data_IF_345106806353
#
_entry.id   IF_345106806353
#
_cell.length_a   1.000
_cell.length_b   1.000
_cell.length_c   1.000
_cell.angle_alpha   90.00
_cell.angle_beta   90.00
_cell.angle_gamma   90.00
#
_symmetry.space_group_name_H-M   'P 1'
#
loop_
_entity.id
_entity.type
_entity.pdbx_description
1 polymer ?
#
# COMPACT_ATOMS: atom_id res chain seq x y z
N UNK A 1 -18.61 6.84 -48.39
CA UNK A 1 -18.77 6.29 -49.30
C UNK A 1 -18.51 4.81 -48.97
N UNK A 2 -19.23 4.11 -49.49
CA UNK A 2 -19.79 2.68 -50.05
C UNK A 2 -21.57 1.95 -49.55
N UNK A 3 -22.00 2.69 -50.32
CA UNK A 3 -23.78 2.08 -49.84
C UNK A 3 -23.65 0.96 -50.82
N UNK A 4 -25.25 0.01 -50.71
CA UNK A 4 -25.92 -0.64 -51.06
C UNK A 4 -25.69 -2.37 -50.87
N UNK A 5 -27.15 -2.90 -49.70
CA UNK A 5 -28.45 -2.39 -50.02
C UNK A 5 -29.51 -3.71 -49.94
N UNK A 6 -30.20 -3.84 -49.30
CA UNK A 6 -31.89 -4.67 -49.68
C UNK A 6 -31.98 -5.44 -49.13
N UNK A 7 -32.78 -6.81 -49.02
CA UNK A 7 -34.26 -6.43 -48.87
C UNK A 7 -35.35 -8.02 -48.36
N UNK A 8 -36.36 -7.54 -47.76
CA UNK A 8 -37.36 -8.21 -47.53
C UNK A 8 -38.08 -9.08 -46.63
N UNK A 9 -38.56 -9.09 -45.63
CA UNK A 9 -40.46 -8.64 -45.81
C UNK A 9 -41.18 -10.13 -46.61
N UNK A 10 -41.63 -10.57 -45.37
CA UNK A 10 -42.34 -11.86 -45.73
C UNK A 10 -44.06 -11.86 -44.30
N UNK A 11 -44.91 -11.05 -44.47
CA UNK A 11 -46.35 -10.96 -44.21
C UNK A 11 -46.53 -12.02 -44.69
N UNK A 12 -47.68 -13.23 -43.68
CA UNK A 12 -48.61 -13.65 -44.20
C UNK A 12 -49.65 -14.09 -43.37
N UNK A 13 -50.99 -13.35 -43.77
CA UNK A 13 -51.99 -13.34 -43.42
C UNK A 13 -52.88 -14.31 -43.89
N UNK A 14 -53.68 -14.97 -42.86
CA UNK A 14 -54.69 -15.93 -42.96
C UNK A 14 -56.03 -15.36 -42.22
N UNK A 15 -56.92 -15.10 -43.19
CA UNK A 15 -58.48 -14.76 -42.49
C UNK A 15 -59.40 -16.32 -42.16
N UNK A 16 -60.12 -16.17 -41.18
CA UNK A 16 -61.20 -17.51 -41.14
C UNK A 16 -62.34 -16.87 -40.01
N UNK A 17 -63.47 -16.50 -40.10
CA UNK A 17 -64.69 -16.62 -39.78
C UNK A 17 -64.96 -17.16 -38.27
N UNK A 18 -65.87 -16.65 -37.89
CA UNK A 18 -67.05 -16.86 -37.96
C UNK A 18 -67.57 -17.07 -36.82
N UNK A 19 -68.72 -16.90 -34.95
CA UNK A 19 -69.56 -18.02 -34.83
C UNK A 19 -69.85 -17.03 -33.48
N UNK A 20 -70.95 -16.71 -32.92
CA UNK A 20 -71.96 -16.37 -31.83
C UNK A 20 -72.44 -17.37 -31.21
N UNK A 21 -72.06 -17.46 -29.61
CA UNK A 21 -73.10 -18.24 -28.95
C UNK A 21 -72.96 -17.89 -27.63
N UNK A 22 -73.86 -17.57 -26.92
CA UNK A 22 -74.28 -17.30 -25.46
C UNK A 22 -73.93 -18.10 -24.57
N UNK A 23 -73.80 -17.71 -23.65
CA UNK A 23 -74.46 -18.71 -22.17
C UNK A 23 -73.16 -18.26 -20.70
N UNK A 24 -74.06 -17.97 -19.63
CA UNK A 24 -73.97 -18.10 -18.41
C UNK A 24 -72.85 -17.78 -17.22
N UNK A 25 -73.62 -16.42 -16.42
CA UNK A 25 -73.12 -15.50 -15.61
C UNK A 25 -72.23 -17.41 -14.20
N UNK A 26 -71.32 -16.76 -14.38
CA UNK A 26 -70.60 -17.97 -13.21
C UNK A 26 -69.79 -17.09 -12.31
N UNK A 27 -70.34 -17.40 -10.80
CA UNK A 27 -69.97 -17.40 -9.93
C UNK A 27 -68.09 -17.09 -9.54
N UNK A 28 -67.42 -16.53 -9.41
CA UNK A 28 -66.32 -15.78 -9.44
C UNK A 28 -65.92 -16.82 -7.90
N UNK A 29 -64.64 -17.54 -8.12
CA UNK A 29 -64.10 -18.58 -6.99
C UNK A 29 -63.60 -17.40 -6.14
N UNK A 30 -63.24 -17.00 -5.67
CA UNK A 30 -62.46 -16.45 -4.61
C UNK A 30 -60.93 -17.41 -4.28
N UNK A 31 -59.97 -16.39 -4.99
CA UNK A 31 -58.49 -16.92 -5.06
C UNK A 31 -58.55 -16.42 -3.56
N UNK A 32 -57.85 -17.13 -2.37
CA UNK A 32 -56.92 -17.36 -1.62
C UNK A 32 -55.55 -17.26 -1.92
N UNK A 33 -55.28 -15.50 -1.86
CA UNK A 33 -53.87 -15.31 -2.47
C UNK A 33 -53.00 -15.35 -0.79
N UNK A 34 -52.54 -17.10 -0.93
CA UNK A 34 -51.17 -16.94 -0.28
C UNK A 34 -49.98 -15.89 -0.44
N UNK A 35 -49.97 -14.86 0.05
CA UNK A 35 -48.80 -14.04 0.27
C UNK A 35 -47.34 -14.49 0.56
N UNK A 36 -46.63 -15.24 -0.41
CA UNK A 36 -45.69 -15.57 0.21
C UNK A 36 -44.51 -14.55 0.06
N UNK A 37 -43.96 -14.03 1.45
CA UNK A 37 -43.71 -13.26 1.88
C UNK A 37 -41.85 -13.73 1.28
N UNK A 38 -41.86 -13.29 0.28
CA UNK A 38 -40.15 -12.42 -0.34
C UNK A 38 -39.73 -12.54 0.76
N UNK A 39 -39.03 -12.85 1.67
CA UNK A 39 -37.94 -12.53 2.55
C UNK A 39 -37.05 -11.96 1.39
N UNK A 40 -36.97 -10.88 1.51
CA UNK A 40 -35.66 -9.50 0.56
C UNK A 40 -34.70 -10.56 1.19
N UNK A 41 -33.76 -11.39 1.77
CA UNK A 41 -32.58 -11.61 1.86
C UNK A 41 -31.55 -10.56 1.13
N UNK A 42 -31.35 -10.06 2.33
CA UNK A 42 -30.03 -8.71 2.72
C UNK A 42 -28.78 -9.36 1.47
N UNK A 43 -27.98 -9.28 0.36
CA UNK A 43 -27.14 -9.38 -0.23
C UNK A 43 -25.86 -9.83 0.41
N UNK A 44 -25.05 -10.58 0.89
CA UNK A 44 -23.86 -10.94 2.00
C UNK A 44 -23.15 -9.87 2.02
N UNK A 45 -22.69 -8.96 3.15
CA UNK A 45 -22.14 -8.00 2.90
C UNK A 45 -20.85 -8.08 2.09
N UNK A 46 -20.28 -7.25 1.40
CA UNK A 46 -19.31 -7.01 0.11
C UNK A 46 -18.04 -7.57 1.26
N UNK A 47 -17.27 -8.14 1.08
CA UNK A 47 -15.98 -8.15 1.44
C UNK A 47 -14.84 -7.42 1.00
N UNK A 48 -14.58 -6.76 2.10
CA UNK A 48 -13.34 -5.47 1.89
C UNK A 48 -12.01 -5.28 2.25
N UNK A 49 -11.00 -5.18 1.47
CA UNK A 49 -9.64 -5.47 2.00
C UNK A 49 -9.04 -4.10 2.77
N UNK A 50 -8.80 -4.13 3.69
CA UNK A 50 -7.60 -3.22 4.59
C UNK A 50 -6.60 -3.50 5.03
N UNK A 51 -5.69 -2.75 5.28
CA UNK A 51 -5.15 -2.47 6.24
C UNK A 51 -4.82 -2.13 7.83
N UNK A 52 -4.53 -3.94 8.78
CA UNK A 52 -4.38 -3.37 9.76
C UNK A 52 -2.54 -2.94 10.12
N UNK A 53 -2.33 -1.86 10.95
CA UNK A 53 -1.15 -1.46 10.80
C UNK A 53 -0.45 -0.65 12.28
N UNK A 54 0.57 -0.89 12.42
CA UNK A 54 1.69 -0.52 13.51
C UNK A 54 2.24 0.39 13.13
N UNK A 55 3.36 1.78 13.71
CA UNK A 55 4.16 2.22 12.91
C UNK A 55 5.26 2.36 14.44
N UNK A 56 6.37 2.35 13.85
CA UNK A 56 8.13 2.91 14.61
C UNK A 56 8.66 3.66 13.66
N UNK A 57 8.64 4.69 14.66
CA UNK A 57 9.55 6.19 13.79
C UNK A 57 10.72 6.47 14.83
N UNK A 58 11.73 6.03 14.74
CA UNK A 58 13.08 5.85 15.88
C UNK A 58 14.31 7.01 15.38
N UNK A 59 14.02 8.79 15.21
CA UNK A 59 15.04 9.60 14.57
C UNK A 59 16.56 8.89 15.27
N UNK A 60 17.32 9.75 14.24
CA UNK A 60 18.75 9.69 14.87
C UNK A 60 19.17 10.51 15.71
N UNK A 61 20.07 9.63 16.51
CA UNK A 61 20.02 10.44 18.13
C UNK A 61 20.24 12.40 18.18
N UNK A 62 21.40 12.42 17.21
CA UNK A 62 21.37 13.76 16.32
C UNK A 62 20.50 14.87 15.92
N UNK A 63 19.51 13.51 15.57
CA UNK A 63 18.08 14.66 15.01
C UNK A 63 17.05 14.99 15.77
N UNK A 64 17.16 14.33 17.29
CA UNK A 64 15.75 14.23 17.79
C UNK A 64 14.92 15.26 18.09
N UNK A 65 16.15 16.00 18.43
CA UNK A 65 15.04 17.87 18.72
C UNK A 65 14.47 18.32 17.32
N UNK A 66 14.92 18.19 15.76
CA UNK A 66 13.49 18.32 15.08
C UNK A 66 13.15 16.86 14.43
N UNK A 67 12.70 15.65 15.46
CA UNK A 67 12.30 14.91 15.26
C UNK A 67 12.57 14.14 13.80
N UNK A 68 13.97 14.07 13.62
CA UNK A 68 14.16 13.08 12.45
C UNK A 68 13.86 13.75 10.79
N UNK A 69 14.63 12.94 9.54
CA UNK A 69 14.25 13.48 8.57
C UNK A 69 13.17 12.79 8.15
N UNK A 70 13.06 11.31 8.50
CA UNK A 70 12.00 10.50 7.96
C UNK A 70 10.24 11.12 8.31
N UNK A 71 9.29 11.14 7.42
CA UNK A 71 8.23 11.38 7.53
C UNK A 71 7.31 9.85 6.76
N UNK A 72 6.03 9.60 7.62
CA UNK A 72 5.10 8.39 6.92
C UNK A 72 3.80 8.95 7.00
N UNK A 73 2.93 8.54 6.53
CA UNK A 73 1.42 8.73 6.79
C UNK A 73 0.84 7.26 6.67
N UNK A 74 -0.51 6.73 7.03
CA UNK A 74 -1.49 5.90 7.34
C UNK A 74 -2.40 5.94 7.14
N UNK A 75 -3.31 4.76 6.45
CA UNK A 75 -4.92 5.03 5.81
C UNK A 75 -5.18 3.44 6.39
N UNK A 76 -6.60 3.21 6.36
CA UNK A 76 -7.18 1.95 6.20
C UNK A 76 -6.66 1.11 5.11
N UNK A 77 -6.52 1.97 3.84
CA UNK A 77 -5.80 1.45 2.51
C UNK A 77 -4.78 1.43 2.01
N UNK A 78 -4.15 2.50 2.43
CA UNK A 78 -2.84 2.91 1.72
C UNK A 78 -2.24 3.24 3.09
N UNK A 79 -0.47 3.31 2.64
CA UNK A 79 0.41 3.85 3.86
C UNK A 79 2.04 4.09 2.76
N UNK A 80 2.56 4.96 3.84
CA UNK A 80 3.77 5.57 3.01
C UNK A 80 4.68 6.00 3.74
N UNK A 81 6.49 6.09 3.14
CA UNK A 81 7.51 6.15 4.28
C UNK A 81 8.01 7.35 2.86
N UNK A 82 8.70 8.52 3.94
CA UNK A 82 9.63 9.58 2.94
C UNK A 82 10.89 9.08 4.16
N UNK A 83 11.63 9.51 3.19
CA UNK A 83 13.65 9.51 4.03
C UNK A 83 13.58 11.11 3.50
N UNK A 84 14.11 11.75 4.29
CA UNK A 84 14.45 13.09 3.70
C UNK A 84 16.01 12.78 3.84
N UNK A 85 16.61 13.35 2.48
CA UNK A 85 17.87 13.35 2.26
C UNK A 85 18.69 14.11 3.32
N UNK A 86 19.70 14.04 3.91
CA UNK A 86 20.28 14.36 5.09
C UNK A 86 21.52 15.18 4.04
N UNK A 87 22.07 14.82 3.13
CA UNK A 87 23.21 15.81 2.71
C UNK A 87 22.66 17.81 2.41
N UNK A 88 21.54 17.98 2.68
CA UNK A 88 20.69 19.49 2.78
C UNK A 88 21.58 19.87 4.14
N UNK A 89 21.41 19.36 5.07
CA UNK A 89 21.52 19.53 6.25
C UNK A 89 22.85 20.42 6.43
N UNK A 90 23.99 20.23 5.08
CA UNK A 90 25.22 21.27 4.79
C UNK A 90 24.65 22.06 4.33
N UNK A 91 23.76 22.74 3.61
CA UNK A 91 23.17 23.67 3.10
C UNK A 91 22.21 24.52 4.18
N UNK A 92 22.42 24.37 5.60
CA UNK A 92 20.93 24.81 6.68
C UNK A 92 19.65 24.79 6.15
N UNK A 93 19.62 23.20 5.40
CA UNK A 93 17.75 23.16 4.88
C UNK A 93 17.53 21.94 5.62
N UNK A 94 16.48 21.91 6.56
CA UNK A 94 16.33 21.11 7.33
C UNK A 94 15.37 19.71 6.50
N UNK A 95 16.10 18.66 6.12
CA UNK A 95 15.36 17.64 5.07
C UNK A 95 14.28 17.14 5.19
N UNK A 96 14.17 17.01 7.39
CA UNK A 96 12.79 16.86 7.09
C UNK A 96 11.48 17.42 6.84
N UNK A 97 11.90 18.72 7.06
CA UNK A 97 10.41 19.29 6.11
C UNK A 97 9.83 19.12 4.83
N UNK A 98 10.65 19.02 3.94
CA UNK A 98 10.78 18.36 2.66
C UNK A 98 9.34 17.11 2.88
N UNK A 99 10.06 16.12 3.16
CA UNK A 99 9.53 14.75 3.39
C UNK A 99 8.08 14.50 3.90
N UNK A 100 8.20 15.26 4.95
CA UNK A 100 6.94 15.86 6.09
C UNK A 100 5.91 16.27 5.12
N UNK A 101 6.41 17.74 4.01
CA UNK A 101 5.11 17.66 3.77
C UNK A 101 5.14 17.33 2.02
N UNK A 102 5.62 16.31 1.62
CA UNK A 102 5.61 16.01 1.09
C UNK A 102 4.88 14.27 1.35
N UNK A 103 4.61 13.46 2.38
CA UNK A 103 3.92 12.76 3.00
C UNK A 103 2.86 13.28 2.56
N UNK A 104 2.41 14.67 3.50
CA UNK A 104 1.20 14.89 3.76
C UNK A 104 0.47 15.31 2.53
N UNK A 105 0.95 15.91 1.73
CA UNK A 105 0.25 15.85 0.25
C UNK A 105 -0.22 15.09 -0.52
N UNK A 106 1.00 13.84 -0.67
CA UNK A 106 0.33 12.36 -1.15
C UNK A 106 -0.94 11.75 -0.10
N UNK A 107 -0.96 11.48 1.06
CA UNK A 107 -1.98 11.66 1.78
C UNK A 107 -2.78 11.89 1.03
N UNK A 108 -3.21 13.70 1.57
CA UNK A 108 -4.43 14.42 1.12
C UNK A 108 -4.83 13.71 -0.35
N UNK A 109 -3.53 13.40 -1.60
CA UNK A 109 -4.26 13.56 -2.69
C UNK A 109 -4.79 11.50 -2.73
N UNK A 110 -4.30 10.90 -2.22
CA UNK A 110 -5.07 9.46 -1.90
C UNK A 110 -6.09 9.39 -1.62
N UNK A 111 -6.42 9.86 -0.62
CA UNK A 111 -8.01 10.61 0.15
C UNK A 111 -8.98 11.13 -0.90
N UNK A 112 -8.59 11.67 -1.86
CA UNK A 112 -9.34 12.23 -2.84
C UNK A 112 -9.68 11.47 -3.98
N UNK A 113 -8.86 9.89 -4.16
CA UNK A 113 -9.02 9.07 -4.95
C UNK A 113 -8.05 8.85 -5.89
N UNK A 114 -7.24 9.59 -5.79
CA UNK A 114 -6.26 9.71 -7.10
C UNK A 114 -5.40 7.89 -6.93
N UNK A 115 -4.24 7.76 -8.31
CA UNK A 115 -3.56 6.60 -7.85
C UNK A 115 -2.45 7.01 -7.34
N UNK A 116 -1.29 6.08 -6.84
CA UNK A 116 0.19 6.62 -6.01
C UNK A 116 0.69 7.07 -7.21
N UNK A 117 0.95 6.91 -8.51
CA UNK A 117 1.63 7.89 -9.03
C UNK A 117 0.54 9.32 -9.37
N UNK A 118 -0.34 8.92 -9.68
CA UNK A 118 -1.01 11.02 -9.53
C UNK A 118 -1.06 11.48 -8.37
N UNK A 119 -0.97 10.75 -6.99
CA UNK A 119 -0.64 11.41 -5.42
C UNK A 119 0.45 12.36 -5.65
N UNK A 120 0.90 11.24 -5.61
CA UNK A 120 2.82 11.70 -5.62
C UNK A 120 3.46 12.84 -6.97
N UNK A 121 3.06 12.37 -7.87
CA UNK A 121 2.84 13.24 -8.48
C UNK A 121 2.95 15.00 -8.49
N UNK A 122 0.99 14.62 -7.71
CA UNK A 122 1.09 16.17 -7.38
C UNK A 122 1.39 16.34 -6.10
N UNK A 123 1.78 15.79 -5.44
CA UNK A 123 2.55 16.04 -3.88
C UNK A 123 3.86 16.55 -4.45
N UNK A 124 4.53 16.29 -5.23
CA UNK A 124 6.27 17.02 -5.79
C UNK A 124 5.89 18.00 -6.23
N UNK A 125 4.55 18.24 -7.50
CA UNK A 125 4.56 19.39 -7.79
C UNK A 125 4.30 20.77 -6.75
N UNK A 126 3.46 20.31 -6.28
CA UNK A 126 3.13 21.41 -5.23
C UNK A 126 3.97 21.32 -3.79
N UNK A 127 4.96 20.57 -3.81
CA UNK A 127 5.57 20.78 -3.03
C UNK A 127 6.92 22.26 -3.31
N UNK A 128 7.19 23.24 -2.20
CA UNK A 128 7.51 24.13 -2.73
C UNK A 128 8.67 24.90 -1.90
N UNK A 129 9.09 23.31 -0.86
CA UNK A 129 10.34 23.49 0.03
C UNK A 129 11.69 23.10 -0.99
N UNK A 130 12.75 23.31 -0.51
CA UNK A 130 13.78 23.16 -0.79
C UNK A 130 13.88 21.51 0.14
N UNK A 131 14.78 20.87 -0.31
CA UNK A 131 14.99 19.38 0.28
C UNK A 131 14.88 18.86 -1.15
N UNK A 132 14.67 17.51 -0.65
CA UNK A 132 14.76 15.83 -1.79
C UNK A 132 14.35 14.56 -0.63
N UNK A 133 13.67 13.58 -1.03
CA UNK A 133 13.19 12.71 -0.47
C UNK A 133 13.42 10.98 -1.54
N UNK A 134 13.33 10.53 -0.23
CA UNK A 134 12.91 9.11 -1.20
C UNK A 134 11.08 8.51 -0.69
N UNK A 135 10.56 7.95 -1.40
CA UNK A 135 9.36 7.51 -1.36
C UNK A 135 8.85 6.10 -1.68
N UNK A 136 8.66 5.48 -0.61
CA UNK A 136 7.59 4.31 -0.95
C UNK A 136 6.35 4.52 -0.63
N UNK A 137 5.20 4.37 -0.83
CA UNK A 137 4.11 3.98 -0.48
C UNK A 137 3.36 2.88 -1.47
N UNK A 138 2.18 2.59 -0.82
CA UNK A 138 1.36 1.20 -1.20
C UNK A 138 0.10 1.42 -0.56
N UNK A 139 -0.88 0.66 -1.13
CA UNK A 139 -2.16 0.88 -1.71
C UNK A 139 -2.70 -0.48 -1.75
N UNK A 140 -3.47 -0.65 -0.99
CA UNK A 140 -4.35 -2.40 -1.00
C UNK A 140 -5.82 -2.14 -1.78
N UNK A 141 -5.83 -2.99 -2.74
CA UNK A 141 -6.77 -2.97 -4.32
C UNK A 141 -8.10 -3.56 -3.95
N UNK A 142 -9.12 -3.51 -4.00
CA UNK A 142 -10.27 -4.32 -3.70
C UNK A 142 -10.29 -5.84 -4.72
N UNK A 143 -9.27 -5.85 -5.45
CA UNK A 143 -8.97 -7.50 -5.73
C UNK A 143 -7.79 -8.41 -5.25
N UNK A 144 -7.19 -7.72 -4.07
CA UNK A 144 -6.51 -8.62 -3.31
C UNK A 144 -5.01 -8.56 -3.60
N UNK A 145 -5.10 -7.36 -4.24
CA UNK A 145 -3.49 -6.90 -4.39
C UNK A 145 -2.96 -5.49 -3.45
N UNK A 146 -1.40 -5.55 -3.33
CA UNK A 146 -1.45 -4.49 -3.03
C UNK A 146 -0.40 -3.61 -4.46
N UNK A 147 -0.91 -2.40 -4.97
CA UNK A 147 -0.28 -1.57 -5.46
C UNK A 147 0.56 -0.23 -4.62
N UNK A 148 2.09 -0.44 -5.70
CA UNK A 148 2.99 0.13 -5.03
C UNK A 148 3.91 0.92 -5.93
N UNK A 149 4.67 2.13 -5.50
CA UNK A 149 5.26 2.72 -5.89
C UNK A 149 6.34 2.99 -5.13
N UNK A 150 7.51 2.77 -5.63
CA UNK A 150 9.10 2.89 -5.21
C UNK A 150 9.90 3.99 -5.62
N UNK A 151 10.20 5.19 -4.88
CA UNK A 151 11.35 6.06 -5.82
C UNK A 151 12.73 6.11 -4.36
N UNK A 152 13.46 5.64 -4.76
CA UNK A 152 15.21 5.71 -3.89
C UNK A 152 15.10 3.93 -3.32
N UNK A 153 16.05 4.19 -2.28
CA UNK A 153 15.94 2.62 -1.21
C UNK A 153 15.51 2.38 0.11
N UNK A 154 14.06 3.32 0.31
CA UNK A 154 13.00 2.96 0.96
C UNK A 154 12.33 1.22 0.45
N UNK A 155 11.73 0.73 0.95
CA UNK A 155 11.29 -0.33 0.25
C UNK A 155 10.00 -0.44 1.23
N UNK A 156 9.44 -2.03 -0.10
CA UNK A 156 8.24 -2.91 1.13
C UNK A 156 8.97 -4.47 1.01
N UNK A 157 8.81 -4.92 1.54
CA UNK A 157 9.25 -6.31 2.22
C UNK A 157 7.70 -7.15 2.06
N UNK A 158 7.50 -7.88 1.43
CA UNK A 158 5.98 -8.86 1.85
C UNK A 158 5.92 -10.09 2.40
N UNK A 159 5.64 -10.70 3.45
CA UNK A 159 5.96 -11.55 4.31
C UNK A 159 4.67 -12.25 3.99
N UNK A 160 4.61 -13.99 3.53
CA UNK A 160 3.56 -14.96 4.57
C UNK A 160 3.87 -15.91 5.10
N UNK A 161 3.14 -15.70 6.43
CA UNK A 161 3.91 -16.49 7.94
C UNK A 161 4.19 -18.34 6.93
N UNK A 162 3.49 -18.52 6.62
CA UNK A 162 3.23 -19.95 6.32
C UNK A 162 4.27 -20.15 5.30
N UNK A 163 5.04 -19.21 4.11
CA UNK A 163 6.04 -18.99 2.84
C UNK A 163 6.95 -19.00 3.44
N UNK A 164 7.63 -17.42 3.89
CA UNK A 164 8.21 -16.25 4.27
C UNK A 164 8.23 -15.15 3.29
N UNK A 165 9.62 -14.46 3.43
CA UNK A 165 9.44 -13.48 2.35
C UNK A 165 9.49 -13.95 0.81
N UNK A 166 8.26 -13.17 0.23
CA UNK A 166 7.51 -13.75 -0.87
C UNK A 166 8.04 -13.02 -2.34
N UNK A 167 8.04 -11.16 -1.13
CA UNK A 167 8.32 -9.95 -2.24
C UNK A 167 9.28 -9.39 -1.39
N UNK A 168 10.09 -8.79 -2.09
CA UNK A 168 10.88 -7.47 -2.23
C UNK A 168 11.14 -6.26 -3.01
N UNK A 169 10.72 -5.03 -2.71
CA UNK A 169 11.20 -4.09 -3.63
C UNK A 169 12.76 -4.19 -4.30
N UNK A 170 13.18 -3.84 -5.22
CA UNK A 170 14.79 -3.47 -5.18
C UNK A 170 15.15 -2.47 -4.77
N UNK A 171 16.52 -2.26 -4.48
CA UNK A 171 17.24 -0.73 -4.13
C UNK A 171 17.42 0.00 -5.63
N UNK A 172 17.08 1.16 -5.06
CA UNK A 172 17.10 2.43 -6.73
C UNK A 172 17.87 3.28 -6.31
N UNK A 173 19.11 3.04 -6.95
CA UNK A 173 20.37 4.18 -6.34
C UNK A 173 21.32 4.24 -8.05
N UNK A 174 21.66 5.63 -7.84
CA UNK A 174 22.36 6.09 -9.20
C UNK A 174 24.21 5.47 -8.74
N UNK A 175 24.39 5.41 -7.52
CA UNK A 175 25.36 5.02 -7.02
C UNK A 175 25.69 4.87 -5.78
N UNK A 176 26.59 3.88 -5.17
CA UNK A 176 25.86 3.45 -4.10
C UNK A 176 26.17 4.35 -2.78
N UNK A 177 25.30 4.31 -2.38
CA UNK A 177 24.63 5.21 -0.91
C UNK A 177 24.31 6.89 -1.76
N UNK A 178 23.52 6.63 -2.84
CA UNK A 178 22.48 7.82 -3.53
C UNK A 178 21.55 7.49 -4.36
N UNK A 179 20.34 7.62 -3.54
CA UNK A 179 19.28 6.88 -3.88
C UNK A 179 18.59 7.94 -5.25
N UNK A 180 17.71 7.23 -5.90
CA UNK A 180 16.73 7.93 -6.52
C UNK A 180 15.84 8.74 -5.40
N UNK A 181 15.94 10.43 -6.12
CA UNK A 181 15.01 10.75 -5.01
C UNK A 181 14.03 11.98 -5.71
N UNK A 182 12.85 12.53 -5.13
CA UNK A 182 11.70 13.31 -5.73
C UNK A 182 12.56 15.07 -4.54
N UNK A 183 12.18 15.71 -5.46
CA UNK A 183 13.12 17.08 -4.95
C UNK A 183 13.34 18.20 -5.59
N UNK A 184 14.00 19.56 -4.57
CA UNK A 184 13.02 20.61 -5.29
C UNK A 184 14.38 21.04 -6.73
N UNK A 185 15.33 20.41 -6.74
CA UNK A 185 16.61 20.54 -7.45
C UNK A 185 17.07 19.54 -8.40
N UNK A 186 16.67 17.88 -7.77
CA UNK A 186 16.88 16.99 -8.15
C UNK A 186 15.96 16.20 -9.68
N UNK A 187 16.81 15.79 -10.34
CA UNK A 187 15.99 15.23 -12.18
C UNK A 187 14.72 14.21 -11.78
N UNK A 188 15.07 13.38 -10.90
CA UNK A 188 14.17 12.02 -11.09
C UNK A 188 12.56 12.60 -10.44
N UNK A 189 12.07 12.45 -11.60
CA UNK A 189 10.77 11.98 -11.63
C UNK A 189 9.47 10.81 -10.74
N UNK A 190 8.80 10.96 -10.78
CA UNK A 190 7.84 10.06 -9.69
C UNK A 190 7.96 8.70 -10.91
N UNK A 191 7.56 8.82 -12.13
CA UNK A 191 7.89 7.81 -13.50
C UNK A 191 9.12 6.89 -13.51
N UNK A 192 10.46 7.54 -12.69
CA UNK A 192 11.20 6.83 -12.83
C UNK A 192 11.23 5.89 -11.71
N UNK A 193 10.27 6.16 -10.80
CA UNK A 193 10.49 5.17 -9.50
C UNK A 193 9.73 3.42 -10.17
N UNK A 194 9.83 2.82 -9.67
CA UNK A 194 9.35 1.16 -9.39
C UNK A 194 7.78 1.15 -9.25
N UNK A 195 7.28 1.19 -10.11
CA UNK A 195 5.82 0.38 -9.88
C UNK A 195 5.80 -0.80 -9.86
N UNK A 196 4.58 -1.43 -8.73
CA UNK A 196 4.18 -3.10 -9.30
C UNK A 196 3.08 -3.03 -8.54
N UNK A 197 2.22 -4.23 -8.76
CA UNK A 197 1.07 -4.97 -8.08
C UNK A 197 1.52 -6.38 -7.57
N UNK A 198 1.49 -6.85 -6.29
CA UNK A 198 1.73 -8.08 -5.51
C UNK A 198 0.87 -8.47 -5.06
N UNK A 199 -0.09 -9.99 -5.16
CA UNK A 199 -1.07 -10.56 -4.78
C UNK A 199 -0.74 -10.49 -3.79
N UNK A 200 -1.51 -10.74 -2.94
CA UNK A 200 -2.04 -10.61 -1.07
C UNK A 200 -2.85 -11.53 -0.73
N UNK A 201 -2.91 -12.61 0.09
CA UNK A 201 -3.76 -13.12 1.11
C UNK A 201 -4.13 -12.46 2.26
N UNK A 202 -5.15 -12.39 2.65
CA UNK A 202 -5.26 -12.12 4.06
C UNK A 202 -4.62 -12.77 5.27
N UNK A 203 -3.83 -11.88 5.99
CA UNK A 203 -2.80 -12.15 7.00
C UNK A 203 -1.66 -12.56 6.80
N UNK A 204 -1.03 -12.06 5.34
CA UNK A 204 -0.22 -11.19 4.89
C UNK A 204 0.74 -10.25 5.59
N UNK A 205 1.44 -10.18 5.70
CA UNK A 205 2.42 -8.89 6.45
C UNK A 205 3.57 -8.32 5.43
N UNK A 206 2.90 -6.71 5.57
CA UNK A 206 3.78 -5.91 4.65
C UNK A 206 4.83 -5.29 5.58
N UNK A 207 5.83 -5.27 5.15
CA UNK A 207 7.16 -3.99 5.97
C UNK A 207 6.90 -3.41 4.93
N UNK A 208 7.03 -1.86 5.47
CA UNK A 208 6.98 -0.77 4.38
C UNK A 208 7.96 -0.13 5.46
N UNK A 209 9.53 0.10 5.00
CA UNK A 209 10.52 1.01 5.82
C UNK A 209 11.41 1.94 4.67
N UNK A 210 12.03 2.79 5.49
CA UNK A 210 13.20 3.23 5.08
C UNK A 210 14.36 2.91 4.89
N UNK A 211 15.47 3.74 4.80
CA UNK A 211 16.69 2.50 4.32
C UNK A 211 17.28 2.37 6.06
N UNK A 212 16.86 3.11 7.14
CA UNK A 212 17.44 3.10 8.59
C UNK A 212 17.03 1.79 8.67
N UNK A 213 16.02 0.81 8.31
CA UNK A 213 15.69 -0.49 8.91
C UNK A 213 16.49 -1.37 7.90
N UNK A 214 16.44 -0.91 6.70
CA UNK A 214 16.76 -1.85 5.54
C UNK A 214 18.49 -1.99 5.04
N UNK A 215 19.12 -1.29 5.73
CA UNK A 215 20.54 -1.29 5.74
C UNK A 215 21.14 -2.20 6.93
N UNK A 216 20.30 -2.13 7.74
CA UNK A 216 21.00 -2.51 9.26
C UNK A 216 20.15 -4.16 9.67
N UNK A 217 19.29 -4.66 8.77
CA UNK A 217 18.53 -5.55 9.18
C UNK A 217 18.54 -7.31 8.03
N UNK A 218 18.97 -7.96 8.40
CA UNK A 218 19.16 -8.87 7.50
C UNK A 218 17.34 -9.66 6.77
N UNK A 219 17.19 -9.46 6.12
CA UNK A 219 16.13 -10.38 5.17
C UNK A 219 15.88 -11.85 5.94
N UNK A 220 16.76 -12.71 6.18
CA UNK A 220 16.49 -14.11 7.28
C UNK A 220 16.17 -13.42 8.56
N UNK A 221 16.93 -12.68 8.91
CA UNK A 221 16.35 -11.97 10.72
C UNK A 221 14.76 -11.58 11.14
N UNK A 222 14.83 -10.96 9.61
CA UNK A 222 13.45 -10.04 9.60
C UNK A 222 12.09 -10.81 9.45
N UNK A 223 12.36 -11.86 8.56
CA UNK A 223 11.50 -13.13 8.43
C UNK A 223 11.46 -13.29 9.39
N UNK A 224 12.03 -13.80 10.38
CA UNK A 224 12.30 -14.64 11.63
C UNK A 224 11.37 -14.00 12.67
N UNK A 225 11.73 -12.65 13.18
CA UNK A 225 11.11 -11.62 13.92
C UNK A 225 9.75 -11.67 13.62
N UNK A 226 9.26 -11.70 12.45
CA UNK A 226 8.01 -11.32 11.98
C UNK A 226 7.11 -13.03 12.20
N UNK A 227 7.57 -14.17 11.96
CA UNK A 227 7.10 -15.31 11.82
C UNK A 227 7.18 -15.51 13.27
N UNK A 228 7.81 -15.36 14.08
CA UNK A 228 7.59 -16.01 15.81
C UNK A 228 6.80 -15.29 16.51
N UNK A 229 6.88 -13.72 15.97
CA UNK A 229 5.66 -12.66 16.82
C UNK A 229 4.18 -13.02 16.44
N UNK A 230 3.99 -13.65 14.75
CA UNK A 230 3.01 -13.58 14.18
C UNK A 230 2.23 -15.17 15.17
N UNK A 231 3.02 -15.76 15.82
CA UNK A 231 2.77 -17.19 16.34
C UNK A 231 2.58 -17.06 18.18
N UNK A 232 3.18 -16.13 18.18
CA UNK A 232 2.87 -15.63 19.70
C UNK A 232 2.04 -14.87 20.30
N UNK A 233 1.76 -13.97 19.06
CA UNK A 233 0.70 -12.73 19.79
C UNK A 233 -0.52 -12.45 18.04
N UNK A 234 -1.39 -11.96 18.53
CA UNK A 234 -2.32 -11.84 17.12
C UNK A 234 -2.68 -10.48 18.06
N UNK A 235 -3.65 -9.96 16.57
CA UNK A 235 -4.38 -8.92 16.47
C UNK A 235 -3.28 -7.63 16.15
N UNK A 236 -3.49 -6.16 17.34
CA UNK A 236 -2.81 -5.52 16.78
C UNK A 236 -1.51 -5.91 17.83
N UNK A 237 -1.69 -6.41 18.86
CA UNK A 237 -0.42 -6.87 19.68
C UNK A 237 0.85 -7.62 19.09
N UNK A 238 0.74 -8.12 17.84
CA UNK A 238 1.79 -8.71 16.95
C UNK A 238 2.13 -7.70 16.20
N UNK A 239 1.46 -7.19 15.76
CA UNK A 239 2.11 -5.60 15.06
C UNK A 239 2.70 -4.56 15.82
N UNK A 240 1.86 -4.68 16.59
CA UNK A 240 3.25 -3.43 17.60
C UNK A 240 4.73 -3.88 17.95
N UNK A 241 4.42 -5.65 18.32
CA UNK A 241 5.61 -6.26 18.63
C UNK A 241 6.54 -6.13 17.18
N UNK A 242 6.06 -6.28 16.27
CA UNK A 242 6.58 -6.63 15.39
C UNK A 242 7.55 -5.62 14.82
N UNK A 243 6.60 -4.12 14.87
CA UNK A 243 6.94 -2.71 14.77
C UNK A 243 8.34 -2.21 15.78
N UNK A 244 7.93 -2.67 16.61
CA UNK A 244 8.68 -2.28 17.87
C UNK A 244 10.51 -2.92 17.79
N UNK A 245 10.06 -4.40 17.93
CA UNK A 245 11.14 -5.39 17.61
C UNK A 245 12.60 -5.21 16.57
N UNK A 246 11.46 -5.11 15.12
CA UNK A 246 12.36 -4.29 14.16
C UNK A 246 13.04 -3.12 14.22
N UNK A 247 12.62 -2.08 14.53
CA UNK A 247 13.44 -1.00 14.77
C UNK A 247 14.09 -0.92 15.66
N UNK A 248 13.71 -1.89 16.95
CA UNK A 248 14.76 -1.49 18.27
C UNK A 248 16.09 -2.61 17.86
N UNK A 249 15.77 -3.94 16.92
CA UNK A 249 16.85 -4.47 16.22
C UNK A 249 17.92 -3.87 15.62
N UNK A 250 17.33 -3.31 14.12
CA UNK A 250 17.98 -2.49 13.37
C UNK A 250 18.56 -1.10 14.22
N UNK A 251 18.13 -0.02 15.16
CA UNK A 251 18.98 0.32 15.91
C UNK A 251 20.12 -0.16 16.62
N UNK A 252 19.72 -1.37 17.20
CA UNK A 252 21.05 -1.90 17.82
C UNK A 252 22.63 -2.56 16.77
N UNK A 253 21.67 -2.90 15.65
CA UNK A 253 22.90 -3.64 14.62
C UNK A 253 23.85 -1.90 14.23
N UNK A 254 22.47 -1.04 13.99
CA UNK A 254 23.33 0.41 13.24
C UNK A 254 24.26 0.89 13.89
N UNK A 255 25.08 0.32 14.90
CA UNK A 255 25.81 1.18 15.68
C UNK A 255 27.02 -0.01 16.09
N UNK A 256 27.24 -1.31 15.57
CA UNK A 256 27.74 -2.55 15.76
C UNK A 256 28.99 -2.11 14.87
N UNK A 257 30.00 -1.68 15.00
CA UNK A 257 31.36 -1.47 13.87
C UNK A 257 31.82 -2.53 13.54
N UNK A 258 31.36 -3.66 14.23
CA UNK A 258 31.84 -5.20 13.15
C UNK A 258 31.41 -6.12 12.34
N UNK A 259 29.79 -5.42 12.49
CA UNK A 259 28.28 -6.39 11.87
C UNK A 259 28.56 -6.17 10.37
N UNK A 260 28.56 -7.41 9.58
CA UNK A 260 28.46 -7.21 8.75
C UNK A 260 27.48 -7.14 8.18
N UNK A 261 26.87 -5.29 7.57
CA UNK A 261 25.46 -5.20 7.45
C UNK A 261 24.85 -5.41 5.98
N UNK A 262 23.43 -5.14 5.90
CA UNK A 262 23.39 -5.32 4.88
C UNK A 262 23.97 -3.83 3.56
N UNK A 263 24.15 -2.75 4.50
CA UNK A 263 24.53 -1.70 4.16
C UNK A 263 26.00 -2.09 3.50
N UNK A 264 26.87 -2.47 4.46
CA UNK A 264 28.65 -3.02 4.66
C UNK A 264 28.56 -3.88 2.93
N UNK A 265 27.46 -5.16 3.31
CA UNK A 265 27.38 -6.01 1.37
C UNK A 265 27.27 -5.32 0.60
N UNK A 266 26.20 -4.02 0.73
CA UNK A 266 26.15 -3.25 -0.60
C UNK A 266 27.12 -2.67 -1.23
N UNK A 267 27.79 -1.55 -0.03
CA UNK A 267 29.23 -1.62 0.03
C UNK A 267 29.92 -1.62 -0.91
N UNK A 268 30.34 -3.53 -0.70
CA UNK A 268 31.32 -4.02 -1.33
C UNK A 268 30.93 -4.51 -2.57
N UNK A 269 29.50 -4.81 -3.22
CA UNK A 269 29.15 -4.38 -4.60
C UNK A 269 29.73 -3.69 -5.66
N UNK A 270 29.93 -2.44 -4.75
CA UNK A 270 30.52 -1.22 -5.31
C UNK A 270 31.88 -0.87 -5.32
N UNK A 271 32.73 -1.81 -4.37
CA UNK A 271 34.16 -1.55 -4.21
C UNK A 271 34.91 -1.35 -3.24
N UNK A 272 33.48 -0.96 -2.48
CA UNK A 272 34.06 -0.35 -0.90
C UNK A 272 34.27 -1.57 -0.03
N UNK A 273 35.45 -1.25 1.19
CA UNK A 273 35.65 -2.38 2.01
C UNK A 273 35.43 -1.78 3.63
N UNK A 274 34.22 -1.62 3.60
CA UNK A 274 33.07 -0.90 5.29
C UNK A 274 32.71 -2.59 5.84
N UNK A 275 32.73 -2.41 6.93
CA UNK A 275 32.05 -3.07 8.01
C UNK A 275 31.45 -1.92 9.16
N UNK A 276 30.18 -2.35 9.65
CA UNK A 276 29.24 -1.29 10.76
C UNK A 276 28.19 -1.62 9.96
N UNK A 277 27.17 -1.19 11.44
CA UNK A 277 25.47 -0.36 10.97
C UNK A 277 25.88 0.90 10.08
N UNK A 278 25.00 1.24 9.90
CA UNK A 278 24.57 2.80 9.39
C UNK A 278 23.70 3.25 10.38
N UNK A 279 24.08 4.16 10.75
CA UNK A 279 22.97 5.13 12.17
C UNK A 279 22.70 5.68 11.33
N UNK A 280 21.05 5.98 11.38
CA UNK A 280 20.18 6.90 10.45
C UNK A 280 19.05 6.80 11.18
N UNK A 281 17.85 7.41 10.63
CA UNK A 281 16.76 7.80 11.21
C UNK A 281 15.81 6.37 10.80
N UNK A 282 15.42 6.03 11.79
CA UNK A 282 14.23 4.30 11.25
C UNK A 282 12.90 4.28 11.30
N UNK A 283 12.29 4.54 10.02
CA UNK A 283 11.07 4.39 9.88
C UNK A 283 10.20 3.36 9.63
N UNK A 284 9.03 2.53 10.30
CA UNK A 284 8.51 1.28 9.33
C UNK A 284 7.28 1.61 10.17
N UNK A 285 6.38 0.85 8.90
CA UNK A 285 4.99 0.59 9.05
C UNK A 285 5.36 -0.84 9.00
N UNK A 286 4.91 -1.88 10.07
CA UNK A 286 4.24 -3.00 9.85
C UNK A 286 2.67 -2.73 9.36
N UNK A 287 2.16 -3.48 8.90
CA UNK A 287 0.81 -4.24 7.70
C UNK A 287 0.81 -5.33 7.94
N UNK A 288 -1.08 -5.81 7.98
CA UNK A 288 -1.15 -6.67 7.73
C UNK A 288 -2.44 -6.76 7.14
N UNK A 289 -2.57 -7.43 5.57
CA UNK A 289 -3.84 -7.69 4.93
C UNK A 289 -4.83 -8.40 5.51
N UNK A 290 -5.96 -7.75 5.62
CA UNK A 290 -6.90 -8.20 5.98
C UNK A 290 -8.48 -8.42 5.41
N UNK A 291 -8.67 -9.42 5.25
CA UNK A 291 -10.37 -9.12 4.41
C UNK A 291 -11.21 -9.35 5.43
N UNK A 292 -11.62 -8.04 5.35
CA UNK A 292 -13.41 -7.84 6.28
C UNK A 292 -14.41 -8.37 5.62
N UNK A 293 -15.17 -9.59 6.61
CA UNK A 293 -16.71 -9.29 5.83
C UNK A 293 -17.36 -8.10 6.64
N UNK A 294 -18.12 -7.26 5.33
CA UNK A 294 -18.58 -6.03 5.91
C UNK A 294 -19.73 -5.95 7.28
N UNK A 295 -19.75 -4.95 8.10
CA UNK A 295 -20.39 -5.50 9.53
C UNK A 295 -22.42 -4.68 8.55
N UNK A 296 -22.93 -5.49 8.89
CA UNK A 296 -24.18 -5.24 8.89
C UNK A 296 -24.60 -3.71 9.22
N UNK A 297 -25.10 -2.80 8.23
CA UNK A 297 -25.54 -1.73 9.19
C UNK A 297 -26.77 -2.26 9.50
N UNK A 298 -26.92 -2.50 10.84
CA UNK A 298 -27.90 -2.39 11.25
C UNK A 298 -28.56 -0.95 11.53
N UNK A 299 -29.53 -0.63 10.81
CA UNK A 299 -29.98 0.85 11.02
C UNK A 299 -30.86 1.05 12.14
N UNK A 300 -30.87 2.09 12.69
CA UNK A 300 -31.04 2.12 14.41
C UNK A 300 -31.93 2.82 13.90
#
# INVERSE_FOLDING_TARGET
MRALGFAGCGLLRLSGYGGASKQRSAMRPRRLLVTASTAESTPPPAKSWKLETAVSNRPHPEKLEKGGEDAFFVLETAMGVFDGVGGWASQGIDPGLYSRKLSRLTEEQIKEGKDLAEALDHAHKNNDLQGSTTACIARILPGGKIALLNVGDSGLIAIRPSQGIYFKTPDQQHYFNCPFQLGSTFEDKVKDGIAGEIPVQSGDYLILATDGLLDNLHDIELEKIVKDLDKEKSGQNALDAIANTLSIRAQTLAVEDKYWSPFAMNASKYGYSTLGGKLDDITLIAARAVLSEGEDEVLK
#
